data_IF_018823627494
#
_entry.id   IF_018823627494
#
_cell.length_a   1.000
_cell.length_b   1.000
_cell.length_c   1.000
_cell.angle_alpha   90.00
_cell.angle_beta   90.00
_cell.angle_gamma   90.00
#
_symmetry.space_group_name_H-M   'P 1'
#
loop_
_entity.id
_entity.type
_entity.pdbx_description
1 polymer ?
#
# COMPACT_ATOMS: atom_id res chain seq x y z
N UNK A 1 -38.70 -29.71 -68.01
CA UNK A 1 -37.03 -29.57 -68.66
C UNK A 1 -36.41 -28.90 -67.38
N UNK A 2 -35.85 -29.62 -66.90
CA UNK A 2 -34.30 -29.53 -66.23
C UNK A 2 -33.62 -28.44 -65.41
N UNK A 3 -32.62 -28.51 -64.89
CA UNK A 3 -32.65 -29.73 -63.68
C UNK A 3 -31.69 -29.06 -63.13
N UNK A 4 -31.94 -29.38 -61.80
CA UNK A 4 -31.06 -29.51 -60.61
C UNK A 4 -29.82 -28.86 -59.97
N UNK A 5 -29.53 -28.65 -58.57
CA UNK A 5 -28.96 -27.90 -57.79
C UNK A 5 -27.64 -28.30 -57.42
N UNK A 6 -27.01 -26.96 -57.07
CA UNK A 6 -25.57 -27.30 -56.35
C UNK A 6 -23.82 -27.27 -56.67
N UNK A 7 -23.25 -27.16 -56.65
CA UNK A 7 -21.84 -27.63 -56.27
C UNK A 7 -20.98 -26.28 -55.76
N UNK A 8 -21.15 -25.68 -54.31
CA UNK A 8 -20.37 -25.52 -53.46
C UNK A 8 -18.91 -25.46 -53.88
N UNK A 9 -18.26 -24.02 -53.57
CA UNK A 9 -17.26 -23.70 -52.96
C UNK A 9 -17.22 -22.84 -51.67
N UNK A 10 -16.52 -23.54 -51.18
CA UNK A 10 -16.59 -22.77 -49.36
C UNK A 10 -15.35 -22.35 -49.42
N UNK A 11 -15.22 -21.21 -49.47
CA UNK A 11 -14.05 -20.02 -49.00
C UNK A 11 -13.76 -20.21 -47.50
N UNK A 12 -12.94 -20.92 -46.79
CA UNK A 12 -12.85 -20.87 -45.42
C UNK A 12 -12.24 -19.69 -45.30
N UNK A 13 -12.91 -19.10 -44.51
CA UNK A 13 -12.28 -17.79 -43.95
C UNK A 13 -11.16 -18.28 -42.70
N UNK A 14 -9.78 -17.93 -42.97
CA UNK A 14 -8.64 -18.10 -41.97
C UNK A 14 -8.43 -16.81 -41.25
N UNK A 15 -9.49 -16.98 -40.44
CA UNK A 15 -9.44 -15.27 -39.13
C UNK A 15 -8.17 -16.23 -38.44
N UNK A 16 -6.94 -15.34 -38.78
CA UNK A 16 -6.08 -15.45 -37.57
C UNK A 16 -6.32 -14.52 -36.39
N UNK A 17 -6.76 -14.59 -35.72
CA UNK A 17 -7.10 -14.42 -34.14
C UNK A 17 -5.90 -14.34 -33.73
N UNK A 18 -5.03 -13.56 -33.63
CA UNK A 18 -4.01 -13.04 -32.93
C UNK A 18 -4.63 -12.39 -31.41
N UNK A 19 -4.77 -13.78 -30.42
CA UNK A 19 -4.84 -13.50 -29.32
C UNK A 19 -3.80 -12.49 -28.65
N UNK A 20 -3.78 -11.46 -28.68
CA UNK A 20 -3.07 -10.24 -27.90
C UNK A 20 -3.90 -10.64 -26.52
N UNK A 21 -3.15 -11.40 -25.74
CA UNK A 21 -3.88 -12.09 -24.32
C UNK A 21 -3.16 -10.25 -23.68
N UNK A 22 -4.42 -10.05 -23.15
CA UNK A 22 -3.98 -8.51 -22.49
C UNK A 22 -2.95 -8.38 -21.42
N UNK A 23 -1.42 -8.59 -21.80
CA UNK A 23 -0.52 -8.55 -20.57
C UNK A 23 -0.82 -7.21 -19.81
N UNK A 24 -1.66 -7.13 -18.63
CA UNK A 24 -1.87 -6.20 -17.26
C UNK A 24 -0.22 -5.96 -17.46
N UNK A 25 0.20 -4.26 -18.11
CA UNK A 25 1.09 -4.22 -17.61
C UNK A 25 1.33 -3.60 -16.05
N UNK A 26 1.63 -4.68 -15.68
CA UNK A 26 1.83 -4.20 -14.36
C UNK A 26 2.64 -2.61 -13.68
N UNK A 27 2.36 -1.63 -13.45
CA UNK A 27 3.22 -0.85 -12.57
C UNK A 27 3.97 -0.67 -11.59
N UNK A 28 5.51 -1.26 -11.93
CA UNK A 28 6.16 -1.34 -10.65
C UNK A 28 6.56 -0.11 -9.76
N UNK A 29 5.88 -0.25 -8.54
CA UNK A 29 6.20 1.03 -7.41
C UNK A 29 7.75 1.61 -7.80
N UNK A 30 7.98 2.55 -7.73
CA UNK A 30 9.61 3.36 -7.79
C UNK A 30 9.33 4.80 -7.18
N UNK A 31 10.77 5.14 -6.63
CA UNK A 31 10.43 6.40 -5.77
C UNK A 31 12.17 7.01 -6.06
N UNK A 32 11.91 8.60 -7.13
CA UNK A 32 13.02 9.39 -6.86
C UNK A 32 13.33 10.38 -5.82
N UNK A 33 14.08 10.22 -4.97
CA UNK A 33 14.33 11.37 -3.99
C UNK A 33 15.28 12.11 -4.69
N UNK A 34 15.36 13.57 -4.38
CA UNK A 34 16.04 14.62 -4.84
C UNK A 34 16.45 15.44 -3.54
N UNK A 35 17.79 15.88 -3.50
CA UNK A 35 18.48 16.79 -2.73
C UNK A 35 18.55 18.14 -2.77
N UNK A 36 17.72 18.70 -4.16
CA UNK A 36 16.57 19.79 -3.84
C UNK A 36 15.49 20.14 -4.16
N UNK A 37 14.88 20.89 -3.86
CA UNK A 37 13.65 21.23 -4.16
C UNK A 37 13.37 21.20 -5.42
N UNK A 38 12.08 20.85 -5.74
CA UNK A 38 11.20 20.90 -7.53
C UNK A 38 12.43 20.22 -8.29
N UNK A 39 12.75 18.85 -8.33
CA UNK A 39 12.95 17.35 -8.49
C UNK A 39 14.60 17.68 -9.12
N UNK A 40 15.69 18.85 -8.35
CA UNK A 40 16.73 19.25 -8.32
C UNK A 40 18.04 18.29 -7.85
N UNK A 41 19.16 18.56 -8.13
CA UNK A 41 20.26 18.08 -7.21
C UNK A 41 20.81 16.75 -7.64
N UNK A 42 21.20 16.13 -6.55
CA UNK A 42 21.64 15.17 -6.02
C UNK A 42 20.64 14.05 -6.06
N UNK A 43 19.99 12.84 -6.48
CA UNK A 43 18.92 12.28 -6.30
C UNK A 43 19.66 10.45 -6.16
N UNK A 44 18.53 9.88 -5.38
CA UNK A 44 18.95 8.72 -5.24
C UNK A 44 17.38 8.30 -5.88
N UNK A 45 17.30 6.46 -6.86
CA UNK A 45 16.48 6.35 -6.98
C UNK A 45 16.22 4.62 -6.38
N UNK A 46 15.02 4.40 -6.20
CA UNK A 46 14.82 2.82 -5.57
C UNK A 46 13.44 2.40 -6.15
N UNK A 47 13.65 1.01 -6.31
CA UNK A 47 12.58 0.06 -6.89
C UNK A 47 11.91 -0.79 -6.06
N UNK A 48 10.88 -0.49 -5.56
CA UNK A 48 10.01 -1.63 -4.67
C UNK A 48 10.21 -2.14 -3.51
N UNK A 49 11.06 -1.44 -2.52
CA UNK A 49 11.83 -2.03 -1.60
C UNK A 49 12.19 -0.52 -0.65
N UNK A 50 12.04 -1.56 1.02
CA UNK A 50 12.44 -0.64 1.64
C UNK A 50 13.87 -0.37 2.01
N UNK A 51 13.96 0.64 2.88
CA UNK A 51 15.06 0.85 3.28
C UNK A 51 15.17 1.01 4.69
N UNK A 52 15.80 0.68 5.13
CA UNK A 52 15.96 1.07 6.91
C UNK A 52 16.43 2.19 7.16
N UNK A 53 17.67 2.05 6.18
CA UNK A 53 18.53 3.45 6.29
C UNK A 53 18.92 3.91 5.19
N UNK A 54 19.17 5.71 5.34
CA UNK A 54 19.70 5.91 3.73
C UNK A 54 21.21 6.32 3.63
N UNK A 55 21.98 6.36 5.10
CA UNK A 55 23.29 6.51 5.32
C UNK A 55 24.07 5.93 4.38
N UNK A 56 24.14 4.69 4.15
CA UNK A 56 24.89 3.95 3.48
C UNK A 56 24.44 4.11 2.03
N UNK A 57 23.94 4.37 1.44
CA UNK A 57 23.58 5.12 -0.24
C UNK A 57 23.60 6.46 -0.09
N UNK A 58 24.29 7.11 0.80
CA UNK A 58 24.78 8.34 0.72
C UNK A 58 23.90 9.52 0.86
N UNK A 59 22.67 9.48 1.36
CA UNK A 59 21.74 10.29 0.79
C UNK A 59 20.37 10.35 2.26
N UNK A 60 21.28 10.53 3.66
CA UNK A 60 20.68 10.55 4.29
C UNK A 60 20.46 11.93 4.85
N UNK A 61 19.08 12.16 5.56
CA UNK A 61 18.89 13.83 6.01
C UNK A 61 18.91 14.45 4.92
N UNK A 62 18.73 13.84 3.09
CA UNK A 62 19.49 14.54 2.36
C UNK A 62 18.15 15.42 1.24
N UNK A 63 16.54 14.44 1.46
CA UNK A 63 15.86 14.54 1.10
C UNK A 63 14.84 15.96 0.84
N UNK A 64 14.98 16.61 -0.44
CA UNK A 64 13.97 18.02 -0.20
C UNK A 64 12.95 18.49 -0.99
N UNK A 65 12.64 16.89 -2.08
CA UNK A 65 11.43 16.71 -3.12
C UNK A 65 11.72 15.03 -3.37
N UNK A 66 10.69 14.88 -4.23
CA UNK A 66 10.18 13.49 -4.62
C UNK A 66 9.63 13.71 -6.56
N UNK A 67 9.77 12.66 -6.70
CA UNK A 67 8.70 11.76 -7.91
C UNK A 67 8.59 10.76 -7.51
N UNK A 68 7.52 10.02 -7.51
CA UNK A 68 7.04 8.43 -7.05
C UNK A 68 5.64 7.70 -7.86
N UNK A 69 5.78 6.61 -8.25
CA UNK A 69 4.92 5.81 -8.51
C UNK A 69 4.43 4.68 -7.43
N UNK A 70 3.09 4.25 -7.08
CA UNK A 70 2.66 3.74 -5.85
C UNK A 70 2.62 4.66 -4.47
N UNK A 71 2.84 3.80 -3.29
CA UNK A 71 2.71 4.27 -2.16
C UNK A 71 4.09 4.36 -1.15
N UNK A 72 4.44 5.40 -0.57
CA UNK A 72 5.56 5.44 0.16
C UNK A 72 5.25 5.98 1.58
N UNK A 73 6.31 5.34 2.21
CA UNK A 73 6.07 5.79 3.75
C UNK A 73 7.42 6.65 3.87
N UNK A 74 7.93 7.76 5.05
CA UNK A 74 9.37 8.57 4.65
C UNK A 74 9.16 8.43 6.44
N UNK A 75 10.46 8.49 6.99
CA UNK A 75 10.50 8.62 8.32
C UNK A 75 12.05 9.40 8.30
N UNK A 76 11.72 9.97 9.75
CA UNK A 76 12.60 11.21 10.42
C UNK A 76 14.11 10.05 10.87
N UNK A 77 13.77 9.01 11.11
CA UNK A 77 14.72 8.61 11.69
C UNK A 77 14.91 7.17 10.70
N UNK A 78 16.14 6.53 11.52
CA UNK A 78 16.62 4.96 10.82
C UNK A 78 15.71 3.98 11.08
N UNK A 79 15.53 3.13 10.73
CA UNK A 79 14.57 1.63 11.28
C UNK A 79 12.94 2.52 11.53
N UNK A 80 12.57 3.11 10.63
CA UNK A 80 11.10 3.45 10.89
C UNK A 80 10.61 3.74 11.90
N UNK A 81 11.13 4.74 12.48
CA UNK A 81 11.33 5.57 13.79
C UNK A 81 10.63 3.94 14.88
N UNK A 82 11.32 3.31 15.08
CA UNK A 82 11.32 1.80 15.75
C UNK A 82 12.07 2.16 17.45
N UNK A 83 13.11 2.92 17.28
CA UNK A 83 13.14 3.35 18.72
C UNK A 83 12.70 4.61 19.57
N UNK A 84 12.90 5.16 18.86
CA UNK A 84 12.41 6.87 19.08
C UNK A 84 11.10 7.46 18.28
N UNK A 85 10.31 8.45 18.88
CA UNK A 85 9.21 9.24 18.58
C UNK A 85 10.38 10.07 17.41
N UNK A 86 9.63 10.07 15.93
CA UNK A 86 9.77 10.91 14.81
C UNK A 86 8.37 11.67 14.23
N UNK A 87 9.16 12.43 13.23
CA UNK A 87 8.08 12.58 12.27
C UNK A 87 8.31 11.39 11.30
N UNK A 88 7.07 11.28 10.45
CA UNK A 88 7.25 10.28 9.39
C UNK A 88 6.09 11.33 8.23
N UNK A 89 6.29 11.15 7.13
CA UNK A 89 5.22 11.26 5.56
C UNK A 89 4.74 10.72 5.15
N UNK A 90 4.00 10.34 4.42
CA UNK A 90 3.51 9.26 3.49
C UNK A 90 2.97 10.11 1.78
N UNK A 91 2.91 9.13 1.08
CA UNK A 91 2.87 9.82 -0.57
C UNK A 91 1.78 8.38 -0.76
N UNK A 92 0.94 9.21 -1.25
CA UNK A 92 0.25 8.38 -2.65
C UNK A 92 -0.31 9.18 -4.04
N UNK A 93 0.59 8.37 -5.07
CA UNK A 93 0.55 8.66 -6.30
C UNK A 93 -0.59 8.78 -6.75
N UNK A 94 -1.02 9.49 -7.94
CA UNK A 94 -2.48 9.36 -8.45
C UNK A 94 -2.79 7.83 -8.93
N UNK A 95 -3.89 7.56 -8.37
CA UNK A 95 -4.23 5.87 -9.15
C UNK A 95 -3.40 5.21 -8.51
N UNK A 96 -2.61 5.21 -8.05
CA UNK A 96 -1.28 4.60 -7.47
C UNK A 96 -0.14 4.31 -8.88
N UNK A 97 -0.34 5.17 -10.43
CA UNK A 97 -0.01 4.37 -11.69
C UNK A 97 0.83 5.56 -12.23
N UNK A 98 0.65 6.76 -11.93
CA UNK A 98 1.36 7.83 -12.30
C UNK A 98 2.11 8.08 -11.69
N UNK A 99 3.11 8.78 -12.15
CA UNK A 99 4.49 9.70 -11.54
C UNK A 99 3.54 10.94 -10.53
N UNK A 100 4.17 11.00 -9.54
CA UNK A 100 3.44 12.52 -8.67
C UNK A 100 4.66 12.78 -8.29
N UNK A 101 4.77 13.82 -8.00
CA UNK A 101 6.19 14.80 -8.03
C UNK A 101 5.58 15.88 -6.26
N UNK A 102 6.53 16.02 -5.81
CA UNK A 102 6.01 16.94 -4.63
C UNK A 102 7.34 17.69 -3.90
N UNK A 103 7.42 18.63 -3.42
CA UNK A 103 8.36 19.14 -2.44
C UNK A 103 8.10 18.21 -0.85
N UNK A 104 9.04 18.13 0.00
CA UNK A 104 8.93 18.22 1.53
C UNK A 104 8.38 19.59 1.69
N UNK A 105 7.40 19.33 2.87
CA UNK A 105 7.32 20.97 3.54
C UNK A 105 8.72 20.93 4.29
N UNK A 106 8.14 22.47 4.63
CA UNK A 106 9.62 23.04 5.41
C UNK A 106 9.97 22.13 7.07
N UNK A 107 8.61 21.41 7.71
CA UNK A 107 8.97 20.94 8.56
C UNK A 107 9.85 19.37 8.00
N UNK A 108 9.76 18.89 7.22
CA UNK A 108 10.32 17.25 6.98
C UNK A 108 11.36 17.55 5.73
N UNK A 109 11.06 18.58 5.08
CA UNK A 109 12.52 18.69 4.81
C UNK A 109 14.15 18.64 5.18
N UNK A 110 15.15 17.55 4.68
CA UNK A 110 16.24 17.35 5.35
C UNK A 110 15.90 16.65 6.34
N UNK A 111 15.30 15.91 6.13
CA UNK A 111 14.70 14.73 7.26
C UNK A 111 14.83 13.48 6.58
N UNK A 112 14.26 12.87 5.67
CA UNK A 112 14.20 11.51 5.63
C UNK A 112 15.63 10.71 5.86
N UNK A 113 15.08 9.74 6.88
CA UNK A 113 16.35 8.72 7.01
C UNK A 113 16.16 7.06 6.39
N UNK A 114 14.86 6.75 6.28
CA UNK A 114 14.78 5.32 6.44
C UNK A 114 12.83 5.46 5.29
N UNK A 115 12.90 4.37 4.33
CA UNK A 115 11.81 4.37 3.84
C UNK A 115 10.98 3.33 3.49
N UNK A 116 9.89 3.55 3.34
CA UNK A 116 9.11 1.77 3.43
C UNK A 116 7.78 2.11 2.09
N UNK A 117 8.47 0.48 0.95
CA UNK A 117 7.18 0.72 0.12
C UNK A 117 5.97 0.19 0.26
N UNK A 118 4.77 0.48 0.15
CA UNK A 118 3.18 0.49 0.55
C UNK A 118 2.95 -1.09 -0.45
N UNK A 119 1.81 -1.89 -0.09
CA UNK A 119 1.59 -2.78 -0.79
C UNK A 119 2.72 -3.88 -1.91
N UNK A 120 2.08 -4.41 -2.72
CA UNK A 120 3.00 -5.89 -3.50
C UNK A 120 3.68 -4.64 -4.50
N UNK A 121 5.31 -5.43 -4.66
CA UNK A 121 6.30 -5.02 -5.36
C UNK A 121 6.02 -5.18 -6.89
N UNK A 122 4.68 -6.24 -6.69
CA UNK A 122 4.45 -7.15 -8.11
C UNK A 122 3.35 -5.94 -8.54
N UNK A 123 2.31 -5.85 -7.88
CA UNK A 123 0.84 -4.86 -8.54
C UNK A 123 1.17 -4.20 -7.51
N UNK A 124 0.36 -3.01 -7.57
CA UNK A 124 -0.29 -1.62 -7.21
C UNK A 124 -1.90 -2.21 -6.86
N UNK A 125 -2.21 -3.01 -7.25
CA UNK A 125 -3.60 -3.20 -7.30
C UNK A 125 -3.89 -4.27 -6.20
N UNK A 126 -2.78 -4.92 -6.34
CA UNK A 126 -2.69 -6.47 -4.86
C UNK A 126 -3.25 -5.92 -3.59
N UNK A 127 -4.17 -6.91 -2.94
CA UNK A 127 -5.04 -7.19 -1.74
C UNK A 127 -4.22 -7.96 -1.02
N UNK A 128 -3.56 -6.85 -0.31
CA UNK A 128 -2.73 -6.91 0.83
C UNK A 128 -3.25 -6.20 2.41
N UNK A 129 -3.15 -7.06 3.10
CA UNK A 129 -2.74 -6.49 4.81
C UNK A 129 -1.34 -6.20 5.48
N UNK A 130 -0.87 -5.02 5.51
CA UNK A 130 0.53 -4.65 6.67
C UNK A 130 -0.15 -4.14 7.88
N UNK A 131 0.77 -4.78 8.61
CA UNK A 131 0.48 -4.62 10.29
C UNK A 131 1.78 -3.60 10.25
N UNK A 132 1.59 -3.12 11.88
CA UNK A 132 2.27 -2.16 12.56
C UNK A 132 2.40 -2.48 13.93
N UNK A 133 3.55 -2.17 14.51
CA UNK A 133 3.88 -2.10 15.85
C UNK A 133 3.34 -0.61 16.85
N UNK A 134 3.82 0.17 16.16
CA UNK A 134 3.34 1.45 16.45
C UNK A 134 2.25 2.95 15.67
N UNK A 135 1.54 3.41 16.32
CA UNK A 135 0.69 4.23 15.40
C UNK A 135 1.70 5.37 14.36
N UNK A 136 1.03 5.30 13.31
CA UNK A 136 1.56 5.97 12.01
C UNK A 136 2.65 5.11 11.24
N UNK A 137 2.12 4.05 11.49
CA UNK A 137 3.07 3.24 10.54
C UNK A 137 4.11 2.87 10.69
N UNK A 138 4.65 2.91 12.26
CA UNK A 138 6.04 3.00 12.39
C UNK A 138 6.27 1.48 13.43
N UNK A 139 8.00 1.55 13.09
CA UNK A 139 8.43 0.90 13.96
C UNK A 139 8.38 -0.99 13.27
N UNK A 140 8.24 -2.29 13.78
CA UNK A 140 8.62 -3.53 13.28
C UNK A 140 6.63 -3.58 11.95
N UNK A 141 7.26 -4.18 11.36
CA UNK A 141 6.07 -4.62 10.23
C UNK A 141 5.57 -5.68 9.87
N UNK A 142 4.46 -6.16 9.29
CA UNK A 142 4.54 -7.80 8.96
C UNK A 142 3.32 -7.63 7.51
N UNK A 143 3.82 -8.18 6.20
CA UNK A 143 2.71 -7.63 5.62
C UNK A 143 2.25 -9.31 4.91
N UNK A 144 1.31 -9.16 4.87
CA UNK A 144 0.21 -10.25 4.62
C UNK A 144 -0.67 -10.30 2.89
N UNK A 145 -0.87 -11.89 2.31
CA UNK A 145 -1.79 -11.33 1.24
C UNK A 145 -2.69 -12.11 1.26
N UNK A 146 -3.17 -12.84 2.75
CA UNK A 146 -4.46 -13.69 2.69
C UNK A 146 -4.52 -14.03 3.98
N UNK A 147 -5.35 -14.53 4.24
CA UNK A 147 -5.79 -15.15 5.44
C UNK A 147 -4.60 -15.35 6.84
N UNK A 148 -4.71 -15.17 7.67
CA UNK A 148 -3.76 -15.46 8.79
C UNK A 148 -4.44 -15.54 10.59
N UNK A 149 -3.62 -16.53 10.88
CA UNK A 149 -4.92 -17.47 12.11
C UNK A 149 -3.89 -16.78 13.65
N UNK A 150 -2.23 -16.14 13.37
CA UNK A 150 -1.27 -15.99 14.50
C UNK A 150 -0.18 -15.30 14.11
N UNK A 151 -0.63 -13.95 13.89
CA UNK A 151 0.78 -13.04 13.09
C UNK A 151 1.71 -12.60 14.62
N UNK A 152 3.11 -12.57 13.98
CA UNK A 152 4.01 -12.74 15.07
C UNK A 152 3.70 -11.27 15.71
N UNK A 153 3.47 -10.12 15.06
CA UNK A 153 2.96 -8.92 15.37
C UNK A 153 1.90 -8.80 16.53
N UNK A 154 1.54 -10.03 16.65
CA UNK A 154 -0.16 -9.85 17.67
C UNK A 154 0.41 -9.57 18.80
N UNK A 155 -0.88 -8.48 19.43
CA UNK A 155 -0.15 -8.00 20.94
C UNK A 155 0.47 -6.57 20.38
N UNK A 156 0.74 -6.14 19.69
CA UNK A 156 1.66 -4.74 19.72
C UNK A 156 1.31 -4.38 18.62
N UNK A 157 0.07 -4.79 17.34
CA UNK A 157 -0.23 -4.00 16.16
C UNK A 157 -1.08 -2.69 16.80
N UNK A 158 -0.54 -1.46 16.13
CA UNK A 158 -1.08 0.06 17.00
C UNK A 158 -1.81 0.61 15.17
N UNK A 159 -1.18 0.09 14.04
CA UNK A 159 -1.60 0.62 13.09
C UNK A 159 -1.27 -0.56 11.52
N UNK A 160 -2.33 0.20 10.71
CA UNK A 160 -2.73 -0.96 9.45
C UNK A 160 -2.71 -0.12 8.17
N UNK A 161 -2.25 -0.96 7.31
CA UNK A 161 -2.58 -0.19 6.03
C UNK A 161 -3.29 -1.52 5.32
N UNK A 162 -4.46 -1.65 4.22
CA UNK A 162 -4.80 -2.26 3.51
C UNK A 162 -4.42 -1.69 2.18
N UNK A 163 -4.04 -2.73 0.50
CA UNK A 163 -4.21 -2.07 -0.32
C UNK A 163 -5.15 -3.00 -1.11
N UNK A 164 -6.38 -2.69 -1.99
CA UNK A 164 -6.89 -3.39 -2.81
C UNK A 164 -8.04 -2.76 -2.55
N UNK A 165 -9.09 -3.81 -2.99
CA UNK A 165 -10.46 -3.32 -2.56
C UNK A 165 -11.80 -4.53 -1.60
N UNK A 166 -10.62 -5.37 -1.78
CA UNK A 166 -11.25 -6.19 -0.28
C UNK A 166 -11.44 -6.08 1.03
N UNK A 167 -12.26 -5.86 1.46
CA UNK A 167 -12.53 -5.78 2.86
C UNK A 167 -11.58 -6.83 4.16
N UNK A 168 -11.48 -6.74 5.57
CA UNK A 168 -10.94 -7.95 6.00
C UNK A 168 -11.73 -8.26 7.60
N UNK A 169 -11.79 -9.01 7.84
CA UNK A 169 -12.11 -8.71 9.53
C UNK A 169 -11.10 -9.12 10.17
N UNK A 170 -10.65 -8.81 11.44
CA UNK A 170 -9.44 -8.57 12.27
C UNK A 170 -10.38 -9.36 13.63
N UNK A 171 -9.99 -10.12 13.94
CA UNK A 171 -10.15 -10.95 15.81
C UNK A 171 -9.67 -10.65 16.80
N UNK A 172 -9.93 -10.26 17.99
CA UNK A 172 -8.89 -10.71 19.10
C UNK A 172 -8.55 -11.52 19.95
N UNK A 173 -8.89 -12.72 19.23
CA UNK A 173 -8.29 -14.03 19.39
C UNK A 173 -7.73 -14.93 18.14
N UNK A 174 -6.89 -15.93 18.35
CA UNK A 174 -6.25 -16.16 17.53
C UNK A 174 -7.73 -17.18 16.49
N UNK A 175 -7.08 -17.75 15.32
CA UNK A 175 -7.67 -18.92 14.80
C UNK A 175 -9.28 -18.03 14.41
N UNK A 176 -9.44 -17.17 13.93
CA UNK A 176 -10.30 -16.48 13.92
C UNK A 176 -12.06 -16.72 14.31
N UNK A 177 -11.55 -16.19 15.84
CA UNK A 177 -12.58 -16.22 16.46
C UNK A 177 -12.58 -14.98 17.78
N UNK A 178 -13.81 -14.70 18.60
CA UNK A 178 -13.61 -13.41 19.40
C UNK A 178 -14.29 -12.58 18.40
N UNK A 179 -14.38 -11.27 19.60
CA UNK A 179 -14.31 -10.23 18.75
C UNK A 179 -14.51 -9.86 17.67
N UNK A 180 -14.57 -9.33 16.63
CA UNK A 180 -14.66 -9.13 15.14
C UNK A 180 -14.96 -7.64 14.83
N UNK A 181 -13.91 -6.89 14.22
CA UNK A 181 -13.96 -5.77 13.20
C UNK A 181 -13.80 -6.27 11.29
N UNK A 182 -14.59 -5.86 10.93
CA UNK A 182 -14.50 -5.53 10.09
C UNK A 182 -14.22 -4.24 9.26
N UNK A 183 -12.94 -4.34 8.65
CA UNK A 183 -12.54 -2.60 8.15
C UNK A 183 -12.66 -3.30 6.75
N UNK A 184 -13.37 -2.08 5.82
CA UNK A 184 -13.60 -1.91 4.97
C UNK A 184 -13.23 -0.61 4.50
N UNK A 185 -12.09 -1.23 3.35
CA UNK A 185 -11.52 0.01 2.18
C UNK A 185 -12.58 1.05 1.90
N UNK A 186 -13.02 2.78 1.87
CA UNK A 186 -14.14 2.63 1.21
C UNK A 186 -13.61 3.09 -0.29
N UNK A 187 -14.42 2.68 -1.22
CA UNK A 187 -14.85 3.25 -2.35
C UNK A 187 -14.13 2.53 -3.62
N UNK A 188 -14.81 2.87 -4.60
CA UNK A 188 -14.91 1.91 -6.19
C UNK A 188 -13.51 1.89 -6.93
N UNK A 189 -12.38 2.19 -6.41
CA UNK A 189 -10.87 2.36 -7.10
C UNK A 189 -10.09 1.53 -6.44
N UNK A 190 -9.56 0.78 -7.04
CA UNK A 190 -8.86 -0.82 -6.93
C UNK A 190 -7.90 -0.60 -6.03
N UNK A 191 -6.84 1.11 -6.11
CA UNK A 191 -5.53 1.54 -6.32
C UNK A 191 -5.49 2.19 -5.02
N UNK A 192 -6.04 2.58 -4.42
CA UNK A 192 -6.44 3.98 -3.38
C UNK A 192 -6.17 2.58 -1.82
N UNK A 193 -5.10 2.69 -1.15
CA UNK A 193 -4.82 2.37 0.20
C UNK A 193 -5.72 2.60 1.41
N UNK A 194 -6.47 2.21 2.29
CA UNK A 194 -7.09 2.36 3.46
C UNK A 194 -5.84 2.37 4.62
N UNK A 195 -5.71 3.64 4.98
CA UNK A 195 -4.63 3.97 6.08
C UNK A 195 -5.22 3.97 7.77
N UNK A 196 -5.38 3.24 8.52
CA UNK A 196 -5.89 3.13 9.47
C UNK A 196 -4.43 3.60 10.43
N UNK A 197 -4.20 5.31 11.08
CA UNK A 197 -3.08 5.76 11.88
C UNK A 197 -2.83 4.96 12.94
N UNK A 198 -4.33 5.14 13.50
CA UNK A 198 -4.44 4.27 15.39
C UNK A 198 -5.13 3.48 15.25
N UNK A 199 -5.51 2.19 15.38
CA UNK A 199 -6.55 1.08 15.22
C UNK A 199 -7.42 1.83 16.15
N UNK A 200 -7.27 2.03 17.54
CA UNK A 200 -7.61 2.82 18.37
C UNK A 200 -9.26 3.71 18.02
N UNK A 201 -8.63 4.67 17.05
CA UNK A 201 -9.12 5.70 16.69
C UNK A 201 -10.70 5.01 16.39
N UNK A 202 -10.28 3.86 15.74
CA UNK A 202 -11.77 3.05 15.04
C UNK A 202 -12.08 1.88 15.62
N UNK A 203 -12.05 2.09 17.06
CA UNK A 203 -12.94 1.09 18.00
C UNK A 203 -12.60 0.08 18.45
N UNK A 204 -11.10 -0.18 17.89
CA UNK A 204 -10.12 -1.55 17.81
C UNK A 204 -9.12 -1.36 18.99
N UNK A 205 -9.83 -2.06 20.17
CA UNK A 205 -8.58 -1.74 21.26
C UNK A 205 -7.36 -2.04 20.65
N UNK A 206 -6.10 -1.12 21.48
CA UNK A 206 -4.82 -1.64 20.98
C UNK A 206 -3.96 -2.90 21.47
N UNK A 207 -3.35 -3.50 20.29
CA UNK A 207 -2.68 -4.82 20.52
C UNK A 207 -3.72 -5.91 21.12
N UNK A 208 -4.81 -5.89 20.19
CA UNK A 208 -6.03 -6.85 20.39
C UNK A 208 -5.86 -7.82 19.23
N UNK A 209 -5.52 -7.79 17.81
CA UNK A 209 -5.03 -8.14 16.67
C UNK A 209 -4.21 -9.71 16.65
N UNK A 210 -5.12 -10.62 16.53
CA UNK A 210 -4.67 -11.94 17.05
C UNK A 210 -4.90 -12.83 15.98
N UNK A 211 -5.58 -12.38 14.72
CA UNK A 211 -6.07 -13.02 13.62
C UNK A 211 -6.67 -12.53 12.53
N UNK A 212 -6.77 -12.73 11.38
CA UNK A 212 -7.29 -12.23 10.49
C UNK A 212 -8.02 -12.66 9.44
N UNK A 213 -9.27 -12.42 8.92
CA UNK A 213 -9.57 -12.98 6.99
C UNK A 213 -9.88 -11.79 6.18
N UNK A 214 -9.69 -12.28 4.96
CA UNK A 214 -10.41 -11.55 3.39
C UNK A 214 -11.81 -11.49 4.23
N UNK A 215 -12.98 -10.37 3.68
CA UNK A 215 -14.28 -10.62 3.57
C UNK A 215 -14.30 -10.15 4.74
N UNK A 216 -15.61 -9.48 4.92
CA UNK A 216 -16.76 -9.24 6.06
C UNK A 216 -17.34 -10.72 6.58
N UNK A 217 -16.91 -11.38 7.71
CA UNK A 217 -16.96 -12.55 7.58
C UNK A 217 -18.60 -13.00 8.72
N UNK A 218 -18.68 -11.92 9.41
CA UNK A 218 -19.63 -11.87 10.46
C UNK A 218 -20.70 -10.63 9.66
N UNK A 219 -22.13 -10.92 10.41
CA UNK A 219 -23.24 -9.48 10.63
C UNK A 219 -22.75 -9.03 11.97
N UNK A 220 -22.14 -9.31 12.66
CA UNK A 220 -21.85 -9.11 14.13
C UNK A 220 -20.78 -8.46 14.01
N UNK A 221 -19.78 -8.03 12.94
CA UNK A 221 -18.58 -7.48 13.10
C UNK A 221 -19.25 -5.83 12.62
N UNK A 222 -18.20 -4.64 13.66
CA UNK A 222 -18.49 -3.57 13.56
C UNK A 222 -17.08 -3.40 12.22
N UNK A 223 -18.41 -2.57 11.93
CA UNK A 223 -17.80 -2.45 10.21
C UNK A 223 -17.25 -0.88 10.56
N UNK A 224 -15.90 -0.65 10.09
CA UNK A 224 -14.92 0.73 10.03
C UNK A 224 -15.13 0.81 8.76
N UNK A 225 -15.58 1.71 8.51
CA UNK A 225 -15.21 2.61 6.96
C UNK A 225 -14.26 3.59 7.19
N UNK A 226 -13.28 3.28 6.56
CA UNK A 226 -11.76 4.25 6.69
C UNK A 226 -11.51 5.26 5.53
N UNK A 227 -11.94 6.17 5.39
CA UNK A 227 -12.24 7.35 4.95
C UNK A 227 -10.54 7.65 3.68
N UNK A 228 -11.02 7.42 2.24
CA UNK A 228 -9.58 7.85 1.91
C UNK A 228 -8.64 8.76 2.02
N UNK A 229 -7.66 8.59 1.94
CA UNK A 229 -6.45 9.52 1.45
C UNK A 229 -6.49 9.93 -0.14
N UNK A 230 -6.48 11.73 -0.09
CA UNK A 230 -6.36 12.14 -1.36
C UNK A 230 -4.83 11.63 -1.99
N UNK A 231 -4.64 11.80 -2.91
CA UNK A 231 -3.52 11.72 -3.96
C UNK A 231 -2.23 12.88 -3.23
N UNK A 232 -1.29 12.72 -3.21
CA UNK A 232 -0.31 14.20 -2.65
C UNK A 232 0.75 13.63 -1.41
N UNK A 233 1.54 14.01 -0.95
CA UNK A 233 2.17 14.07 0.12
C UNK A 233 1.79 14.28 0.76
N UNK A 234 1.42 13.65 2.20
CA UNK A 234 0.90 14.26 3.11
C UNK A 234 2.12 14.11 4.53
N UNK A 235 1.44 15.12 5.47
CA UNK A 235 2.16 14.40 7.12
C UNK A 235 1.70 14.04 7.91
N UNK A 236 2.36 12.62 8.28
CA UNK A 236 1.90 12.00 9.37
C UNK A 236 2.48 12.27 10.73
N UNK A 237 1.54 12.06 11.71
CA UNK A 237 2.02 12.69 13.09
C UNK A 237 3.25 12.54 13.60
N UNK A 238 3.25 12.77 15.17
CA UNK A 238 4.26 12.40 16.09
C UNK A 238 3.83 11.78 16.93
N UNK A 239 4.41 10.53 17.31
CA UNK A 239 3.92 10.07 19.11
C UNK A 239 4.49 10.27 20.08
N UNK A 240 3.85 11.55 20.84
CA UNK A 240 4.62 12.00 21.84
C UNK A 240 4.05 10.70 23.19
#
# INVERSE_FOLDING_TARGET
MEKVIKLSLIISIAINAVLIGLVSTQVEPRLTLFAGKNWTGLNLSLLSQDRSELEPEGFDNMAQSLCAVGTWLFYDLPYYNANETAYMNYLHAPNGTSIYCSNFDSVFSNKTSSIRFVGSPKSITAETLTLYAKTYFQGQSEYFTGDYSSPSLSETVSSLIITGSSPWTVFDRKGYSGTSWCIVPSGSNETTPAFVVDIRSQGIPHGTIRSFKKGCLNSTAVEVNIQKISPGLHRGGILY
#
